data_IF_976013739912
#
_entry.id   IF_976013739912
#
_cell.length_a   1.000
_cell.length_b   1.000
_cell.length_c   1.000
_cell.angle_alpha   90.00
_cell.angle_beta   90.00
_cell.angle_gamma   90.00
#
_symmetry.space_group_name_H-M   'P 1'
#
loop_
_entity.id
_entity.type
_entity.pdbx_description
1 polymer ?
#
# COMPACT_ATOMS: atom_id res chain seq x y z
N UNK A 1 -28.30 5.87 -24.79
CA UNK A 1 -28.76 7.24 -24.87
C UNK A 1 -28.97 7.93 -23.15
N UNK A 2 -28.03 8.71 -22.81
CA UNK A 2 -27.90 9.47 -21.30
C UNK A 2 -29.37 10.63 -21.66
N UNK A 3 -29.75 10.33 -20.66
CA UNK A 3 -31.09 11.84 -20.29
C UNK A 3 -29.94 12.99 -20.44
N UNK A 4 -30.52 13.96 -21.00
CA UNK A 4 -30.08 15.52 -21.03
C UNK A 4 -29.68 16.22 -20.11
N UNK A 5 -31.31 15.41 -18.95
CA UNK A 5 -30.95 16.04 -17.52
C UNK A 5 -29.90 15.82 -16.00
N UNK A 6 -29.09 14.83 -16.86
CA UNK A 6 -27.74 14.38 -16.48
C UNK A 6 -26.51 15.10 -16.67
N UNK A 7 -26.61 15.40 -17.99
CA UNK A 7 -25.37 16.37 -18.57
C UNK A 7 -25.39 17.63 -17.57
N UNK A 8 -26.72 18.62 -17.54
CA UNK A 8 -26.54 19.35 -16.72
C UNK A 8 -26.29 19.61 -15.28
N UNK A 9 -26.60 19.03 -14.75
CA UNK A 9 -26.53 18.54 -13.16
C UNK A 9 -25.29 17.85 -12.78
N UNK A 10 -24.50 17.22 -14.06
CA UNK A 10 -23.26 16.28 -13.72
C UNK A 10 -21.68 17.20 -13.98
N UNK A 11 -22.06 18.46 -14.33
CA UNK A 11 -20.99 19.20 -14.80
C UNK A 11 -20.01 19.62 -13.98
N UNK A 12 -20.84 19.57 -12.52
CA UNK A 12 -20.29 20.63 -11.06
C UNK A 12 -19.97 18.89 -10.43
N UNK A 13 -19.89 18.02 -10.38
CA UNK A 13 -19.63 16.92 -9.52
C UNK A 13 -18.24 15.88 -10.05
N UNK A 14 -16.96 16.86 -9.92
CA UNK A 14 -15.27 15.89 -10.13
C UNK A 14 -15.51 14.87 -8.91
N UNK A 15 -15.71 13.62 -9.47
CA UNK A 15 -15.31 13.02 -8.52
C UNK A 15 -13.56 12.65 -8.14
N UNK A 16 -13.25 13.08 -6.93
CA UNK A 16 -11.73 12.93 -7.19
C UNK A 16 -11.34 11.91 -6.33
N UNK A 17 -12.03 11.29 -5.85
CA UNK A 17 -11.97 9.67 -5.02
C UNK A 17 -12.07 8.78 -5.84
N UNK A 18 -12.32 7.48 -5.66
CA UNK A 18 -12.85 5.85 -5.99
C UNK A 18 -12.69 5.09 -4.74
N UNK A 19 -13.88 4.94 -4.40
CA UNK A 19 -13.48 3.80 -3.17
C UNK A 19 -14.50 2.44 -3.58
N UNK A 20 -13.93 1.55 -4.15
CA UNK A 20 -14.08 0.08 -3.85
C UNK A 20 -13.91 -0.99 -2.90
N UNK A 21 -14.30 -0.39 -1.69
CA UNK A 21 -14.09 -0.80 -0.41
C UNK A 21 -15.67 -1.92 -0.20
N UNK A 22 -16.32 -1.59 -0.75
CA UNK A 22 -18.06 -2.25 -0.36
C UNK A 22 -18.89 -2.84 -1.39
N UNK A 23 -19.58 -4.20 -1.28
CA UNK A 23 -20.13 -4.91 -2.23
C UNK A 23 -19.36 -5.40 -2.81
N UNK A 24 -20.23 -5.81 -4.38
CA UNK A 24 -19.27 -7.15 -5.27
C UNK A 24 -18.27 -5.62 -6.33
N UNK A 25 -17.24 -6.01 -5.62
CA UNK A 25 -15.99 -4.91 -5.99
C UNK A 25 -15.12 -5.53 -7.33
N UNK A 26 -15.70 -6.38 -7.39
CA UNK A 26 -15.03 -7.10 -8.71
C UNK A 26 -16.11 -6.16 -10.51
N UNK A 27 -17.18 -6.42 -9.71
CA UNK A 27 -18.45 -6.07 -11.13
C UNK A 27 -17.79 -4.57 -11.13
N UNK A 28 -17.70 -3.70 -10.02
CA UNK A 28 -17.99 -2.27 -9.80
C UNK A 28 -16.89 -1.83 -10.41
N UNK A 29 -15.60 -2.15 -10.25
CA UNK A 29 -14.61 -2.45 -10.84
C UNK A 29 -14.52 -2.68 -12.65
N UNK A 30 -14.99 -3.25 -12.76
CA UNK A 30 -15.08 -4.08 -14.19
C UNK A 30 -15.77 -2.19 -14.91
N UNK A 31 -17.26 -2.12 -14.23
CA UNK A 31 -18.28 -1.36 -14.70
C UNK A 31 -17.59 0.52 -15.18
N UNK A 32 -16.41 0.41 -13.63
CA UNK A 32 -15.83 1.67 -13.94
C UNK A 32 -14.76 2.06 -15.18
N UNK A 33 -13.94 0.51 -15.15
CA UNK A 33 -13.00 0.16 -16.05
C UNK A 33 -13.65 0.65 -17.35
N UNK A 34 -15.10 0.18 -17.81
CA UNK A 34 -16.03 0.58 -19.18
C UNK A 34 -15.96 1.75 -19.29
N UNK A 35 -16.09 2.28 -18.01
CA UNK A 35 -16.27 4.07 -17.86
C UNK A 35 -15.09 5.04 -18.39
N UNK A 36 -14.34 4.43 -17.72
CA UNK A 36 -12.40 5.44 -17.78
C UNK A 36 -12.10 5.14 -19.66
N UNK A 37 -12.51 4.20 -19.88
CA UNK A 37 -12.01 3.54 -21.65
C UNK A 37 -13.37 4.16 -22.62
N UNK A 38 -13.89 4.83 -22.11
CA UNK A 38 -14.78 5.57 -22.74
C UNK A 38 -14.03 7.10 -23.45
N UNK A 39 -13.41 7.15 -24.49
CA UNK A 39 -13.14 8.84 -24.98
C UNK A 39 -13.88 9.75 -24.46
N UNK A 40 -15.15 9.72 -24.15
CA UNK A 40 -16.41 10.50 -23.26
C UNK A 40 -15.84 10.50 -22.50
N UNK A 41 -14.88 9.73 -21.28
CA UNK A 41 -15.11 9.88 -19.59
C UNK A 41 -14.36 11.15 -19.53
N UNK A 42 -15.10 12.13 -18.78
CA UNK A 42 -14.14 13.51 -18.32
C UNK A 42 -13.54 12.87 -17.11
N UNK A 43 -13.96 11.92 -15.88
CA UNK A 43 -14.14 11.48 -15.45
C UNK A 43 -12.02 11.25 -14.42
N UNK A 44 -11.81 10.87 -15.73
CA UNK A 44 -10.27 10.43 -15.58
C UNK A 44 -9.10 11.74 -15.21
N UNK A 45 -9.87 12.83 -15.54
CA UNK A 45 -9.09 14.02 -14.71
C UNK A 45 -9.01 14.19 -13.57
N UNK A 46 -10.01 14.09 -13.12
CA UNK A 46 -10.39 14.61 -11.49
C UNK A 46 -9.95 13.62 -11.24
N UNK A 47 -9.90 12.39 -10.94
CA UNK A 47 -9.58 11.44 -10.00
C UNK A 47 -7.64 11.99 -8.95
N UNK A 48 -7.99 12.42 -8.01
CA UNK A 48 -6.97 12.39 -7.12
C UNK A 48 -6.77 10.76 -6.11
N UNK A 49 -7.50 10.12 -6.23
CA UNK A 49 -7.90 9.22 -4.94
C UNK A 49 -8.12 7.55 -5.31
N UNK A 50 -7.32 6.84 -5.18
CA UNK A 50 -8.08 5.34 -5.34
C UNK A 50 -7.95 4.54 -3.64
N UNK A 51 -9.10 3.91 -3.24
CA UNK A 51 -9.05 2.89 -2.42
C UNK A 51 -9.34 1.66 -3.26
N UNK A 52 -8.77 0.57 -3.27
CA UNK A 52 -8.80 -1.07 -3.55
C UNK A 52 -8.82 -2.00 -2.00
N UNK A 53 -10.45 -2.35 -1.96
CA UNK A 53 -10.13 -3.73 -0.72
C UNK A 53 -10.09 -5.04 -1.77
N UNK A 54 -9.52 -6.00 -0.79
CA UNK A 54 -9.46 -7.60 -1.81
C UNK A 54 -8.72 -7.57 -2.90
N UNK A 55 -7.61 -6.80 -3.25
CA UNK A 55 -6.59 -6.73 -4.14
C UNK A 55 -6.15 -7.99 -4.80
N UNK A 56 -6.25 -8.69 -3.66
CA UNK A 56 -6.01 -10.31 -4.41
C UNK A 56 -6.67 -11.12 -5.54
N UNK A 57 -8.02 -10.55 -5.10
CA UNK A 57 -9.20 -10.95 -5.71
C UNK A 57 -9.66 -10.31 -7.02
N UNK A 58 -9.22 -9.06 -6.96
CA UNK A 58 -9.43 -7.99 -8.27
C UNK A 58 -8.71 -8.80 -9.60
N UNK A 59 -9.60 -9.01 -10.39
CA UNK A 59 -8.87 -8.85 -11.85
C UNK A 59 -7.99 -8.53 -12.74
N UNK A 60 -6.70 -8.86 -12.51
CA UNK A 60 -5.37 -8.26 -13.30
C UNK A 60 -6.04 -6.72 -13.95
N UNK A 61 -6.63 -7.12 -15.47
CA UNK A 61 -6.92 -6.65 -16.07
C UNK A 61 -7.61 -5.43 -15.84
N UNK A 62 -8.81 -5.65 -15.03
CA UNK A 62 -9.17 -4.51 -14.52
C UNK A 62 -8.73 -3.33 -13.87
N UNK A 63 -7.75 -4.21 -12.87
CA UNK A 63 -6.60 -3.01 -12.50
C UNK A 63 -6.06 -2.25 -12.44
N UNK A 64 -5.31 -3.18 -13.69
CA UNK A 64 -4.12 -2.41 -14.74
C UNK A 64 -4.93 -0.94 -15.57
N UNK A 65 -6.38 -1.60 -16.15
CA UNK A 65 -6.85 -0.44 -16.57
C UNK A 65 -7.08 0.92 -15.62
N UNK A 66 -6.73 1.16 -14.51
CA UNK A 66 -6.25 1.97 -13.48
C UNK A 66 -5.63 3.05 -14.16
N UNK A 67 -4.65 2.59 -14.74
CA UNK A 67 -3.33 3.34 -15.14
C UNK A 67 -3.63 4.45 -16.32
N UNK A 68 -4.55 4.26 -16.97
CA UNK A 68 -5.04 5.61 -17.56
C UNK A 68 -5.53 6.83 -16.68
N UNK A 69 -5.98 6.63 -15.36
CA UNK A 69 -6.22 7.83 -14.57
C UNK A 69 -4.58 8.80 -14.08
N UNK A 70 -4.59 9.71 -14.94
CA UNK A 70 -3.18 10.62 -14.71
C UNK A 70 -2.89 11.44 -13.67
N UNK A 71 -4.00 11.80 -12.56
CA UNK A 71 -3.67 12.96 -11.32
C UNK A 71 -3.98 12.05 -10.42
N UNK A 72 -3.45 10.67 -9.86
CA UNK A 72 -3.74 9.88 -8.99
C UNK A 72 -2.50 9.90 -7.93
N UNK A 73 -2.52 10.61 -6.73
CA UNK A 73 -1.61 11.22 -5.43
C UNK A 73 -1.95 10.74 -4.83
N UNK A 74 -2.99 9.20 -4.35
CA UNK A 74 -3.31 8.56 -3.23
C UNK A 74 -3.88 7.78 -3.24
N UNK A 75 -3.56 6.61 -3.31
CA UNK A 75 -3.53 4.86 -3.19
C UNK A 75 -3.41 4.18 -2.12
N UNK A 76 -5.05 3.60 -1.60
CA UNK A 76 -4.91 2.76 -0.54
C UNK A 76 -5.07 1.69 -1.08
N UNK A 77 -4.23 0.63 -0.70
CA UNK A 77 -4.40 -0.82 -1.54
C UNK A 77 -5.21 -1.64 0.45
N UNK A 78 -6.15 -2.64 0.12
CA UNK A 78 -6.35 -3.40 1.68
C UNK A 78 -6.85 -4.63 0.99
N UNK A 79 -6.32 -5.77 1.92
CA UNK A 79 -6.76 -7.24 1.58
C UNK A 79 -7.71 -7.57 2.99
N UNK A 80 -8.70 -7.46 3.60
CA UNK A 80 -9.64 -8.03 4.77
C UNK A 80 -10.11 -9.40 4.79
N UNK A 81 -9.37 -10.29 3.92
CA UNK A 81 -9.43 -11.79 4.43
C UNK A 81 -8.06 -12.21 5.30
N UNK A 82 -7.37 -11.37 5.00
CA UNK A 82 -5.94 -11.38 5.85
C UNK A 82 -6.65 -11.09 7.01
N UNK A 83 -7.33 -10.08 7.33
CA UNK A 83 -7.28 -9.64 8.37
C UNK A 83 -8.26 -10.53 9.47
N UNK A 84 -9.26 -11.84 8.56
CA UNK A 84 -9.97 -12.80 9.31
C UNK A 84 -9.08 -13.83 9.80
N UNK A 85 -7.70 -13.95 8.86
CA UNK A 85 -6.89 -14.80 9.43
C UNK A 85 -6.47 -14.25 10.69
N UNK A 86 -6.34 -13.02 10.57
CA UNK A 86 -5.45 -12.50 12.32
C UNK A 86 -6.16 -12.56 13.00
N UNK A 87 -7.35 -12.32 13.53
CA UNK A 87 -8.26 -12.60 14.58
C UNK A 87 -8.66 -14.14 15.28
N UNK A 88 -7.79 -15.16 14.33
CA UNK A 88 -8.14 -16.54 15.07
C UNK A 88 -9.52 -16.82 15.01
N UNK A 89 -9.90 -16.58 14.19
CA UNK A 89 -11.60 -17.23 13.72
C UNK A 89 -11.38 -18.24 13.34
N UNK A 90 -12.09 -19.69 13.52
CA UNK A 90 -12.31 -20.71 13.25
C UNK A 90 -12.79 -20.93 11.18
N UNK A 91 -11.08 -21.08 10.45
CA UNK A 91 -11.22 -21.23 9.26
C UNK A 91 -12.50 -22.16 8.77
N UNK A 92 -13.22 -21.54 8.29
CA UNK A 92 -14.05 -22.87 7.17
C UNK A 92 -12.65 -23.12 6.26
N UNK A 93 -13.41 -24.31 5.71
CA UNK A 93 -12.70 -24.73 4.44
C UNK A 93 -13.65 -24.53 3.58
N UNK A 94 -13.11 -23.33 2.77
CA UNK A 94 -13.36 -22.76 1.68
C UNK A 94 -12.11 -22.72 0.40
N UNK A 95 -12.74 -23.93 -0.42
CA UNK A 95 -11.92 -24.25 -1.68
C UNK A 95 -11.38 -22.83 -2.26
N UNK A 96 -10.16 -23.34 -2.61
CA UNK A 96 -9.70 -22.92 -3.73
C UNK A 96 -9.88 -21.83 -4.33
N UNK A 97 -9.55 -20.86 -3.90
CA UNK A 97 -8.67 -19.53 -4.63
C UNK A 97 -7.32 -19.18 -3.85
N UNK A 98 -7.00 -20.03 -4.86
CA UNK A 98 -5.02 -19.33 -4.66
C UNK A 98 -5.15 -18.06 -4.94
N UNK A 99 -4.60 -17.26 -3.53
CA UNK A 99 -4.35 -16.22 -2.96
C UNK A 99 -3.80 -15.09 -4.20
N UNK A 100 -4.28 -14.82 -5.46
CA UNK A 100 -3.36 -14.47 -6.49
C UNK A 100 -2.57 -13.51 -6.07
N UNK A 101 -1.26 -13.66 -5.80
CA UNK A 101 -0.25 -12.62 -5.72
C UNK A 101 -0.33 -11.70 -6.65
N UNK A 102 -0.78 -10.51 -6.11
CA UNK A 102 -1.01 -9.23 -6.79
C UNK A 102 0.26 -8.42 -7.76
N UNK A 103 1.53 -9.33 -8.11
CA UNK A 103 2.51 -8.93 -8.31
C UNK A 103 2.56 -7.72 -10.09
N UNK A 104 1.48 -7.17 -10.14
CA UNK A 104 0.97 -6.35 -11.25
C UNK A 104 1.16 -4.97 -10.61
N UNK A 105 0.90 -5.06 -8.97
CA UNK A 105 1.10 -3.79 -8.02
C UNK A 105 1.98 -2.72 -8.83
N UNK A 106 3.26 -2.94 -8.76
CA UNK A 106 4.77 -2.39 -8.92
C UNK A 106 4.78 -1.45 -10.09
N UNK A 107 4.15 -2.49 -10.80
CA UNK A 107 3.79 -1.89 -12.57
C UNK A 107 2.63 -0.88 -12.88
N UNK A 108 1.39 -1.18 -11.54
CA UNK A 108 0.04 -0.57 -12.03
C UNK A 108 0.86 1.00 -10.84
N UNK A 109 1.48 1.00 -9.64
CA UNK A 109 1.71 2.06 -9.35
C UNK A 109 2.91 3.15 -9.86
N UNK A 110 3.65 2.32 -10.61
CA UNK A 110 4.59 2.84 -11.69
C UNK A 110 3.98 3.82 -12.95
N UNK A 111 2.72 3.70 -12.98
CA UNK A 111 1.90 4.75 -13.83
C UNK A 111 1.24 5.64 -13.27
N UNK A 112 1.15 6.00 -12.10
CA UNK A 112 1.05 7.10 -10.81
C UNK A 112 2.29 8.21 -10.57
N UNK A 113 2.55 8.56 -11.59
CA UNK A 113 3.45 9.53 -11.90
C UNK A 113 3.08 10.94 -11.03
N UNK A 114 2.47 11.20 -10.32
CA UNK A 114 2.02 11.44 -9.43
C UNK A 114 1.56 11.62 -8.02
N UNK A 115 1.55 10.15 -7.44
CA UNK A 115 1.54 9.13 -6.12
C UNK A 115 2.71 10.19 -5.51
N UNK A 116 2.04 9.92 -4.26
CA UNK A 116 2.66 10.68 -3.19
C UNK A 116 2.43 10.34 -2.01
N UNK A 117 1.27 9.51 -2.02
CA UNK A 117 0.29 9.11 -0.44
C UNK A 117 0.34 7.33 -1.09
N UNK A 118 0.81 6.48 -0.41
CA UNK A 118 0.62 4.78 -0.64
C UNK A 118 0.29 4.67 1.10
N UNK A 119 -0.78 3.60 1.13
CA UNK A 119 -1.15 3.01 2.29
C UNK A 119 -1.02 1.56 1.56
N UNK A 120 -0.57 0.41 2.50
CA UNK A 120 -0.87 -1.15 2.45
C UNK A 120 -1.45 -1.54 3.65
N UNK A 121 -2.45 -2.33 3.63
CA UNK A 121 -3.04 -2.44 4.79
C UNK A 121 -3.60 -4.02 4.30
N UNK A 122 -3.08 -4.71 5.51
CA UNK A 122 -3.56 -6.83 5.57
C UNK A 122 -2.74 -7.44 3.96
N UNK A 123 -1.95 -6.93 3.62
CA UNK A 123 -2.16 -7.27 2.28
C UNK A 123 -0.69 -8.57 2.71
N UNK A 124 -1.21 -9.67 1.78
CA UNK A 124 -0.04 -11.19 1.87
C UNK A 124 0.92 -10.65 1.11
N UNK A 125 1.99 -10.58 0.96
CA UNK A 125 3.27 -10.43 -0.16
C UNK A 125 4.23 -11.48 0.08
N UNK A 126 4.71 -12.20 -1.33
CA UNK A 126 5.69 -13.27 -1.38
C UNK A 126 6.79 -12.97 -0.70
N UNK A 127 7.67 -12.05 -0.76
CA UNK A 127 8.97 -11.86 -0.33
C UNK A 127 8.60 -10.31 0.58
N UNK A 128 9.97 -9.67 0.56
CA UNK A 128 10.62 -8.73 1.19
C UNK A 128 11.00 -7.79 -0.28
N UNK A 129 11.77 -8.59 -1.11
CA UNK A 129 11.86 -7.72 -2.40
C UNK A 129 10.96 -6.61 -2.84
N UNK A 130 9.83 -8.18 -2.82
CA UNK A 130 8.03 -7.23 -3.91
C UNK A 130 7.51 -6.51 -3.20
N UNK A 131 7.84 -6.37 -1.69
CA UNK A 131 7.24 -4.86 -1.28
C UNK A 131 8.28 -3.91 -1.54
N UNK A 132 9.39 -4.20 -1.24
CA UNK A 132 10.41 -3.19 -1.62
C UNK A 132 10.15 -2.40 -3.30
N UNK A 133 9.63 -3.31 -4.34
CA UNK A 133 9.89 -3.28 -5.91
C UNK A 133 8.35 -2.20 -5.61
N UNK A 134 7.13 -2.75 -4.56
CA UNK A 134 5.88 -1.80 -4.65
C UNK A 134 5.92 -0.36 -4.05
N UNK A 135 7.34 -0.43 -2.67
CA UNK A 135 7.08 1.16 -2.63
C UNK A 135 8.41 1.84 -3.53
N UNK A 136 8.92 1.67 -4.45
CA UNK A 136 9.79 1.99 -4.93
C UNK A 136 9.41 2.31 -6.61
N UNK A 137 8.03 1.74 -7.08
CA UNK A 137 7.41 2.03 -7.99
C UNK A 137 7.46 3.43 -8.19
N UNK A 138 7.05 4.38 -7.30
CA UNK A 138 6.99 5.55 -7.48
C UNK A 138 8.44 6.69 -6.33
N UNK A 139 8.41 7.14 -7.70
CA UNK A 139 9.55 8.54 -6.78
C UNK A 139 9.66 9.46 -6.08
N UNK A 140 8.52 9.88 -6.33
CA UNK A 140 7.34 10.96 -5.89
C UNK A 140 6.80 10.59 -4.61
N UNK A 141 6.88 9.36 -3.88
CA UNK A 141 6.21 8.65 -2.86
C UNK A 141 6.74 9.50 -1.69
N UNK A 142 5.87 10.27 -1.06
CA UNK A 142 5.93 11.37 0.35
C UNK A 142 5.93 10.73 1.58
N UNK A 143 4.62 9.69 1.09
CA UNK A 143 4.17 9.39 2.34
C UNK A 143 3.51 7.49 2.36
N UNK A 144 4.48 7.04 3.31
CA UNK A 144 4.14 5.53 3.16
C UNK A 144 3.77 5.01 4.13
N UNK A 145 2.48 4.23 4.17
CA UNK A 145 1.87 3.86 5.57
C UNK A 145 2.00 2.21 5.05
N UNK A 146 2.04 1.15 6.22
CA UNK A 146 2.21 -0.45 6.38
C UNK A 146 1.42 -0.66 6.96
N UNK A 147 0.74 -1.21 7.45
CA UNK A 147 -0.50 -2.09 8.32
C UNK A 147 -0.45 -3.37 8.22
N UNK A 148 -0.23 -4.54 9.39
CA UNK A 148 -0.29 -5.75 9.30
C UNK A 148 0.25 -6.52 7.76
N UNK A 149 1.10 -5.77 6.87
CA UNK A 149 1.46 -6.53 5.84
C UNK A 149 2.56 -7.60 6.30
N UNK A 150 2.21 -8.84 6.03
CA UNK A 150 2.26 -10.11 6.09
C UNK A 150 3.49 -10.86 4.43
N UNK A 151 4.43 -11.45 5.06
CA UNK A 151 5.52 -12.27 3.73
C UNK A 151 5.27 -13.74 4.43
N UNK A 152 5.03 -14.06 2.95
CA UNK A 152 4.65 -15.53 2.91
C UNK A 152 6.03 -16.40 2.62
N UNK A 153 6.67 -16.23 1.92
CA UNK A 153 8.29 -16.44 1.92
C UNK A 153 8.98 -15.87 3.39
N UNK A 154 9.98 -16.64 4.71
CA UNK A 154 10.70 -16.11 5.44
C UNK A 154 11.66 -16.52 5.11
N UNK A 155 12.29 -15.24 5.11
CA UNK A 155 14.13 -14.89 4.39
C UNK A 155 14.80 -15.91 5.69
N UNK A 156 15.42 -17.25 4.86
CA UNK A 156 16.28 -17.89 5.59
C UNK A 156 17.44 -17.45 6.15
N UNK A 157 17.85 -16.26 5.57
CA UNK A 157 18.82 -15.90 5.79
C UNK A 157 19.79 -14.14 5.73
N UNK A 158 19.66 -13.30 6.19
CA UNK A 158 19.24 -11.58 6.19
C UNK A 158 20.07 -11.45 5.05
N UNK A 159 21.58 -12.53 5.13
CA UNK A 159 22.66 -11.75 4.10
C UNK A 159 22.29 -12.14 3.06
N UNK A 160 22.01 -11.43 1.95
CA UNK A 160 22.29 -11.46 0.20
C UNK A 160 20.22 -10.53 0.48
N UNK A 161 19.66 -10.26 1.14
CA UNK A 161 18.47 -10.26 0.88
C UNK A 161 18.30 -8.89 0.16
N UNK A 162 19.30 -7.82 1.28
CA UNK A 162 19.77 -6.07 0.82
C UNK A 162 20.01 -6.09 -0.63
N UNK A 163 21.01 -6.66 -0.75
CA UNK A 163 21.44 -6.69 -2.21
C UNK A 163 21.06 -6.23 -3.48
N UNK A 164 21.28 -5.75 -4.34
CA UNK A 164 19.85 -4.97 -5.45
C UNK A 164 19.06 -4.99 -4.92
N UNK A 165 18.52 -4.07 -4.08
CA UNK A 165 17.22 -4.20 -3.48
C UNK A 165 17.27 -2.37 -3.67
N UNK A 166 15.93 -1.90 -4.53
CA UNK A 166 15.81 -0.34 -5.06
C UNK A 166 16.46 0.27 -3.69
N UNK A 167 17.04 1.68 -3.94
CA UNK A 167 16.76 2.46 -2.78
C UNK A 167 15.29 2.81 -2.47
N UNK A 168 15.29 3.45 -1.40
CA UNK A 168 13.97 4.22 -0.45
C UNK A 168 13.50 5.77 -1.91
N UNK A 169 12.07 5.73 -1.93
CA UNK A 169 11.71 6.96 -2.59
C UNK A 169 12.62 8.00 -2.18
N UNK A 170 13.28 8.89 -2.64
CA UNK A 170 14.29 10.20 -2.61
C UNK A 170 13.10 11.18 -1.71
N UNK A 171 11.94 11.25 -2.31
CA UNK A 171 11.11 12.32 -1.77
C UNK A 171 10.09 11.71 -0.15
N UNK A 172 10.52 10.41 0.06
CA UNK A 172 9.41 9.82 1.07
C UNK A 172 10.51 10.86 2.40
N UNK A 173 9.06 11.09 3.27
CA UNK A 173 8.93 12.06 4.59
C UNK A 173 8.18 11.35 5.96
N UNK A 174 6.88 11.11 5.49
CA UNK A 174 6.40 10.40 6.30
C UNK A 174 6.50 9.00 6.23
N UNK A 175 6.97 8.26 7.22
CA UNK A 175 6.69 6.88 7.26
C UNK A 175 5.87 5.79 8.72
N UNK A 176 4.86 5.62 8.19
CA UNK A 176 3.73 4.79 9.39
C UNK A 176 4.43 2.95 9.35
N UNK A 177 4.26 2.75 10.01
CA UNK A 177 4.30 1.16 10.24
C UNK A 177 3.78 0.83 11.40
N UNK A 178 2.56 -0.08 11.52
CA UNK A 178 1.57 -0.78 12.22
C UNK A 178 1.06 -2.20 12.48
N UNK A 179 1.73 -3.09 13.42
CA UNK A 179 1.52 -4.36 13.67
C UNK A 179 2.20 -5.34 12.25
N UNK A 180 3.60 -4.44 12.06
CA UNK A 180 3.99 -5.33 10.64
C UNK A 180 4.06 -7.22 11.26
N UNK A 181 4.50 -7.94 10.34
CA UNK A 181 4.61 -9.10 10.61
C UNK A 181 6.46 -9.20 11.68
N UNK A 182 6.65 -10.08 12.10
CA UNK A 182 7.75 -10.08 13.36
C UNK A 182 8.81 -9.98 12.59
N UNK A 183 9.58 -10.31 11.18
CA UNK A 183 10.44 -10.07 10.82
C UNK A 183 10.44 -8.75 10.09
N UNK A 184 9.42 -8.48 9.39
CA UNK A 184 9.35 -7.24 8.67
C UNK A 184 10.02 -5.71 9.26
N UNK A 185 10.33 -5.44 10.28
CA UNK A 185 10.76 -4.19 10.97
C UNK A 185 12.27 -4.08 10.75
N UNK A 186 12.57 -5.29 10.90
CA UNK A 186 14.27 -5.50 10.96
C UNK A 186 14.91 -5.60 9.35
N UNK A 187 13.66 -5.68 8.83
CA UNK A 187 13.93 -5.68 7.38
C UNK A 187 14.13 -4.70 6.44
N UNK A 188 12.42 -3.87 6.74
CA UNK A 188 12.97 -2.00 6.82
C UNK A 188 13.45 -1.51 7.23
N UNK A 189 14.26 -1.55 8.88
CA UNK A 189 15.15 -0.90 8.98
C UNK A 189 16.26 -0.92 8.23
N UNK A 190 16.70 -2.30 8.49
CA UNK A 190 18.13 -2.81 7.36
C UNK A 190 17.84 -1.90 6.22
N UNK A 191 16.98 -2.01 5.13
CA UNK A 191 16.76 -1.07 4.17
C UNK A 191 16.63 0.14 3.95
N UNK A 192 16.23 1.08 4.89
CA UNK A 192 16.44 2.03 4.94
C UNK A 192 17.98 2.74 5.57
N UNK A 193 18.38 2.06 6.24
CA UNK A 193 20.37 1.64 6.84
C UNK A 193 20.95 1.64 5.51
N UNK A 194 20.61 1.17 5.01
CA UNK A 194 21.84 0.21 4.07
C UNK A 194 21.58 1.19 2.42
N UNK A 195 20.76 2.26 2.52
CA UNK A 195 20.12 3.08 1.54
C UNK A 195 21.23 4.11 1.11
N UNK A 196 21.69 3.74 0.03
CA UNK A 196 22.83 5.35 -0.32
C UNK A 196 22.11 6.69 -0.26
N UNK A 197 20.77 6.99 -0.31
CA UNK A 197 20.18 7.73 -0.48
C UNK A 197 20.05 8.63 0.93
N UNK A 198 20.23 9.92 1.18
CA UNK A 198 19.94 10.72 2.40
C UNK A 198 18.39 10.57 2.97
N UNK A 199 17.83 9.66 3.55
CA UNK A 199 16.40 9.75 3.94
C UNK A 199 16.35 11.06 4.69
N UNK A 200 15.14 11.81 4.01
CA UNK A 200 15.02 13.14 4.86
C UNK A 200 13.45 12.94 5.63
N UNK A 201 13.17 11.86 6.32
CA UNK A 201 12.46 11.63 6.77
C UNK A 201 11.75 12.30 8.42
N UNK A 202 10.95 13.27 8.44
CA UNK A 202 10.17 14.00 9.20
C UNK A 202 9.31 12.95 10.44
N UNK A 203 8.71 12.35 9.78
CA UNK A 203 7.58 11.75 10.77
C UNK A 203 7.51 10.48 10.76
N UNK A 204 7.94 9.92 11.70
CA UNK A 204 8.34 8.80 11.87
C UNK A 204 6.73 8.15 12.82
N UNK A 205 5.79 6.95 12.73
CA UNK A 205 5.18 6.51 13.19
C UNK A 205 5.35 5.07 13.87
N UNK A 206 5.53 4.83 14.65
CA UNK A 206 6.02 2.80 14.65
C UNK A 206 4.63 2.29 16.19
N UNK A 207 4.16 1.89 15.46
CA UNK A 207 2.90 0.97 16.48
C UNK A 207 2.84 -0.65 16.19
N UNK A 208 2.67 -1.00 17.76
CA UNK A 208 3.45 -2.46 18.31
C UNK A 208 4.82 -2.77 18.10
N UNK A 209 5.97 -1.79 18.58
CA UNK A 209 6.96 -1.98 18.30
C UNK A 209 7.65 -3.54 19.91
N UNK A 210 6.92 -3.47 20.61
CA UNK A 210 7.80 -5.00 21.66
C UNK A 210 8.08 -5.59 21.20
N UNK A 211 8.41 -6.41 19.98
CA UNK A 211 9.07 -7.17 19.51
C UNK A 211 10.81 -7.10 18.58
N UNK A 212 11.00 -5.63 18.54
CA UNK A 212 12.61 -5.45 18.16
C UNK A 212 13.02 -3.94 18.77
N UNK A 213 12.85 -3.63 20.07
CA UNK A 213 13.19 -2.32 20.23
C UNK A 213 14.81 -1.93 20.30
N UNK A 214 15.68 -3.05 19.94
CA UNK A 214 17.33 -2.66 19.15
C UNK A 214 17.81 -1.89 18.55
N UNK A 215 16.49 -1.87 17.57
CA UNK A 215 17.07 -1.52 16.16
C UNK A 215 16.37 -0.04 15.78
N UNK A 216 15.70 0.50 17.10
CA UNK A 216 15.44 1.89 17.09
C UNK A 216 16.15 2.73 17.31
N UNK A 217 17.15 3.00 18.26
CA UNK A 217 18.04 4.10 18.30
C UNK A 217 18.97 4.21 17.16
N UNK A 218 19.63 2.69 16.97
CA UNK A 218 20.36 3.22 15.47
C UNK A 218 19.57 4.10 14.39
N UNK A 219 18.18 3.60 14.55
CA UNK A 219 17.71 4.15 13.25
C UNK A 219 17.26 5.49 13.64
N UNK A 220 17.13 5.81 14.39
CA UNK A 220 16.22 7.32 15.16
C UNK A 220 18.29 8.25 15.19
N UNK A 221 19.36 7.15 15.28
CA UNK A 221 20.13 7.98 14.85
C UNK A 221 20.97 8.70 13.51
N UNK A 222 20.50 7.45 12.32
CA UNK A 222 20.53 7.70 11.30
C UNK A 222 19.96 8.71 10.49
N UNK A 223 18.21 9.07 11.05
CA UNK A 223 17.56 9.80 11.11
C UNK A 223 17.94 11.35 11.33
N UNK A 224 18.87 11.18 12.33
CA UNK A 224 19.14 12.37 13.05
C UNK A 224 18.15 13.65 12.58
N UNK A 225 18.74 14.80 12.91
CA UNK A 225 18.18 16.06 12.71
C UNK A 225 16.85 16.46 12.06
N UNK A 226 16.80 15.85 10.91
CA UNK A 226 15.53 15.65 9.96
C UNK A 226 14.25 14.89 10.19
N UNK A 227 14.56 14.11 11.68
CA UNK A 227 13.11 13.92 12.29
C UNK A 227 12.39 14.95 13.35
N UNK A 228 11.58 15.78 13.20
CA UNK A 228 10.33 16.49 14.00
C UNK A 228 9.15 15.82 14.60
N UNK A 229 9.02 14.56 14.05
CA UNK A 229 7.73 14.18 14.68
C UNK A 229 8.13 12.21 14.77
N UNK A 230 8.32 12.04 15.99
CA UNK A 230 8.29 10.77 16.66
C UNK A 230 6.85 9.86 17.67
N UNK A 231 6.66 9.31 16.76
CA UNK A 231 5.53 8.29 17.71
C UNK A 231 5.77 7.02 17.49
N UNK A 232 6.17 6.40 19.24
CA UNK A 232 5.94 5.36 19.17
C UNK A 232 5.03 4.63 20.37
N UNK A 233 4.37 3.93 19.91
CA UNK A 233 3.60 3.46 20.21
C UNK A 233 3.10 1.63 20.79
N UNK A 234 2.57 1.15 22.03
CA UNK A 234 3.15 -0.07 22.32
C UNK A 234 1.32 -0.50 22.70
N UNK A 235 0.68 -1.19 21.71
CA UNK A 235 -0.70 -1.55 21.46
C UNK A 235 -0.59 -3.18 22.52
N UNK A 236 -0.96 -3.01 23.79
CA UNK A 236 -1.21 -4.58 24.60
C UNK A 236 -2.37 -5.11 23.76
N UNK A 237 -2.02 -6.01 23.35
CA UNK A 237 -2.83 -7.03 22.50
C UNK A 237 -3.85 -7.47 23.87
N UNK A 238 -4.18 -7.21 24.77
CA UNK A 238 -5.36 -7.75 25.80
C UNK A 238 -6.10 -9.08 25.35
N UNK A 239 -5.03 -10.00 24.96
CA UNK A 239 -5.36 -11.32 24.66
C UNK A 239 -5.14 -12.80 25.76
N UNK A 240 -5.21 -12.23 27.28
CA UNK A 240 -4.90 -13.08 28.19
C UNK A 240 -6.49 -12.82 29.19
N UNK A 241 -6.95 -13.47 28.96
CA UNK A 241 -8.25 -13.29 29.45
C UNK A 241 -9.49 -14.61 29.54
#
# INVERSE_FOLDING_TARGET
MVSRSWVQRSRHHHFTSLDFGLGDQAQMLAAFVDIIRSPLSTVNHHVTTIRLDHVAKLPEVNVMALAVLPNIKSVSLQDTLSRERVRGAPSRPQEDASLTQPHYLSALLGHFTHLKHLNLSYIQLNSFTQLIEIISASDTLETLSIEQVILTAEPLTYDGILENLPPPPPALRSFHISYPGSQMYQLLYLWLLESPTTLLIDTLDLCNHANHPQNIPSLLKSLGSSLEHLTIRHVRTDADG
#
